data_IF_389257219548
#
_entry.id   IF_389257219548
#
_cell.length_a   1.000
_cell.length_b   1.000
_cell.length_c   1.000
_cell.angle_alpha   90.00
_cell.angle_beta   90.00
_cell.angle_gamma   90.00
#
_symmetry.space_group_name_H-M   'P 1'
#
loop_
_entity.id
_entity.type
_entity.pdbx_description
1 polymer ?
#
# COMPACT_ATOMS: atom_id res chain seq x y z
N UNK A 1 -26.55 -49.78 6.00
CA UNK A 1 -26.47 -48.49 5.06
C UNK A 1 -27.29 -48.50 3.84
N UNK A 2 -28.39 -47.67 3.83
CA UNK A 2 -29.32 -47.09 2.95
C UNK A 2 -28.36 -46.50 1.49
N UNK A 3 -29.11 -46.79 0.74
CA UNK A 3 -28.85 -46.13 -0.85
C UNK A 3 -28.65 -44.56 -0.40
N UNK A 4 -29.80 -44.07 0.23
CA UNK A 4 -29.51 -42.77 0.78
C UNK A 4 -28.49 -42.02 1.55
N UNK A 5 -27.89 -42.94 2.56
CA UNK A 5 -26.49 -42.72 3.04
C UNK A 5 -25.41 -42.73 2.09
N UNK A 6 -24.93 -43.87 1.48
CA UNK A 6 -24.20 -43.61 0.54
C UNK A 6 -24.11 -42.52 -0.85
N UNK A 7 -25.70 -42.05 -1.10
CA UNK A 7 -25.70 -41.04 -1.88
C UNK A 7 -25.22 -40.08 -1.22
N UNK A 8 -25.70 -39.40 0.30
CA UNK A 8 -25.51 -38.59 0.71
C UNK A 8 -23.57 -38.55 0.79
N UNK A 9 -23.19 -39.42 1.24
CA UNK A 9 -21.86 -39.78 1.75
C UNK A 9 -20.80 -39.27 -0.03
N UNK A 10 -21.13 -39.38 -0.89
CA UNK A 10 -20.98 -39.23 -2.29
C UNK A 10 -20.84 -38.10 -2.30
N UNK A 11 -22.30 -37.43 -2.12
CA UNK A 11 -21.99 -35.79 -2.88
C UNK A 11 -21.22 -34.82 -1.55
N UNK A 12 -20.91 -35.35 -0.23
CA UNK A 12 -20.32 -34.49 0.74
C UNK A 12 -18.90 -34.46 0.08
N UNK A 13 -18.33 -36.40 -0.20
CA UNK A 13 -17.18 -36.30 -0.71
C UNK A 13 -16.66 -35.48 -1.79
N UNK A 14 -17.80 -35.25 -2.99
CA UNK A 14 -17.85 -34.75 -4.06
C UNK A 14 -17.15 -33.35 -3.67
N UNK A 15 -18.14 -32.80 -3.06
CA UNK A 15 -18.02 -31.69 -2.84
C UNK A 15 -17.21 -31.19 -2.31
N UNK A 16 -16.33 -31.79 -1.36
CA UNK A 16 -15.35 -31.48 -0.59
C UNK A 16 -14.05 -31.25 -1.59
N UNK A 17 -14.43 -32.60 -2.61
CA UNK A 17 -13.40 -32.45 -3.73
C UNK A 17 -13.09 -30.92 -4.46
N UNK A 18 -14.33 -30.28 -5.12
CA UNK A 18 -14.53 -29.04 -5.63
C UNK A 18 -13.97 -28.04 -4.61
N UNK A 19 -14.22 -28.28 -3.21
CA UNK A 19 -13.81 -26.87 -2.76
C UNK A 19 -12.40 -27.23 -2.65
N UNK A 20 -11.26 -27.96 -2.21
CA UNK A 20 -10.10 -27.90 -2.65
C UNK A 20 -9.51 -27.50 -4.09
N UNK A 21 -10.17 -28.41 -4.80
CA UNK A 21 -9.74 -27.75 -6.39
C UNK A 21 -10.16 -26.25 -6.63
N UNK A 22 -11.03 -24.89 -6.11
CA UNK A 22 -10.99 -23.98 -6.00
C UNK A 22 -9.93 -23.23 -5.23
N UNK A 23 -9.37 -24.43 -3.87
CA UNK A 23 -8.69 -23.33 -2.82
C UNK A 23 -7.17 -23.55 -3.83
N UNK A 24 -7.20 -24.73 -4.56
CA UNK A 24 -6.18 -24.66 -5.24
C UNK A 24 -5.61 -24.27 -6.63
N UNK A 25 -6.76 -23.45 -7.15
CA UNK A 25 -7.01 -22.89 -8.32
C UNK A 25 -6.76 -21.53 -7.61
N UNK A 26 -6.96 -21.03 -6.51
CA UNK A 26 -6.87 -19.67 -5.85
C UNK A 26 -5.26 -19.32 -5.75
N UNK A 27 -4.74 -20.29 -4.86
CA UNK A 27 -3.32 -20.22 -4.36
C UNK A 27 -2.90 -20.59 -5.88
N UNK A 28 -3.03 -20.76 -6.96
CA UNK A 28 -2.33 -20.81 -8.21
C UNK A 28 -2.13 -18.94 -8.69
N UNK A 29 -3.43 -18.62 -8.44
CA UNK A 29 -3.47 -17.46 -8.36
C UNK A 29 -2.67 -16.65 -7.91
N UNK A 30 -2.47 -16.46 -6.45
CA UNK A 30 -1.50 -16.07 -5.63
C UNK A 30 -0.54 -15.92 -6.28
N UNK A 31 -0.04 -17.17 -6.46
CA UNK A 31 1.55 -17.25 -7.04
C UNK A 31 1.90 -16.58 -8.49
N UNK A 32 1.06 -16.81 -9.44
CA UNK A 32 0.62 -16.04 -11.20
C UNK A 32 1.21 -14.38 -10.77
N UNK A 33 0.02 -13.77 -9.75
CA UNK A 33 -0.18 -12.58 -9.74
C UNK A 33 1.24 -11.90 -8.58
N UNK A 34 2.20 -12.66 -7.45
CA UNK A 34 3.02 -12.39 -7.29
C UNK A 34 4.24 -12.43 -8.07
N UNK A 35 4.30 -13.42 -8.93
CA UNK A 35 5.09 -13.38 -10.43
C UNK A 35 5.19 -12.31 -11.87
N UNK A 36 3.50 -10.94 -11.37
CA UNK A 36 3.00 -10.16 -12.27
C UNK A 36 2.37 -10.78 -13.56
N UNK A 37 2.13 -12.16 -13.16
CA UNK A 37 1.41 -12.84 -14.20
C UNK A 37 -0.30 -12.36 -14.37
N UNK A 38 -0.22 -11.17 -14.53
CA UNK A 38 -1.93 -10.83 -13.94
C UNK A 38 -3.10 -11.47 -14.86
N UNK A 39 -3.06 -11.96 -15.86
CA UNK A 39 -3.98 -12.44 -17.25
C UNK A 39 -4.28 -13.76 -16.49
N UNK A 40 -2.79 -14.40 -16.13
CA UNK A 40 -3.10 -16.40 -16.22
C UNK A 40 -3.51 -15.83 -14.44
N UNK A 41 -3.04 -15.00 -13.50
CA UNK A 41 -3.96 -14.84 -12.17
C UNK A 41 -5.48 -14.50 -12.41
N UNK A 42 -6.11 -14.14 -12.84
CA UNK A 42 -7.06 -13.62 -12.81
C UNK A 42 -7.97 -14.94 -13.90
N UNK A 43 -7.35 -15.74 -14.58
CA UNK A 43 -8.22 -16.46 -15.09
C UNK A 43 -7.97 -17.83 -14.23
N UNK A 44 -6.98 -17.89 -13.01
CA UNK A 44 -6.84 -18.91 -11.89
C UNK A 44 -8.63 -18.52 -11.01
N UNK A 45 -8.47 -17.05 -10.41
CA UNK A 45 -9.51 -17.18 -9.98
C UNK A 45 -10.70 -16.78 -10.77
N UNK A 46 -11.17 -16.58 -11.54
CA UNK A 46 -12.22 -17.35 -12.13
C UNK A 46 -12.31 -18.27 -12.40
N UNK A 47 -11.81 -19.29 -12.95
CA UNK A 47 -11.54 -21.09 -12.79
C UNK A 47 -12.15 -21.26 -10.99
N UNK A 48 -11.49 -20.29 -10.36
CA UNK A 48 -11.78 -20.71 -8.38
C UNK A 48 -13.86 -20.47 -8.24
N UNK A 49 -13.68 -19.05 -8.74
CA UNK A 49 -14.68 -18.22 -8.48
C UNK A 49 -15.84 -19.39 -9.01
N UNK A 50 -16.25 -19.81 -10.32
CA UNK A 50 -16.92 -20.55 -11.10
C UNK A 50 -17.36 -21.77 -10.19
N UNK A 51 -15.99 -22.31 -9.92
CA UNK A 51 -16.23 -24.05 -9.00
C UNK A 51 -17.20 -23.77 -7.89
N UNK A 52 -16.81 -22.62 -7.21
CA UNK A 52 -17.30 -21.85 -5.99
C UNK A 52 -19.43 -21.90 -6.07
N UNK A 53 -19.45 -21.05 -7.12
CA UNK A 53 -20.60 -20.31 -7.75
C UNK A 53 -21.75 -21.73 -8.04
N UNK A 54 -20.87 -22.56 -9.09
CA UNK A 54 -21.95 -23.38 -9.86
C UNK A 54 -22.06 -24.75 -8.91
N UNK A 55 -21.16 -24.80 -7.92
CA UNK A 55 -21.69 -26.00 -6.59
C UNK A 55 -22.44 -25.09 -5.34
N UNK A 56 -22.06 -23.67 -5.08
CA UNK A 56 -23.19 -23.07 -4.59
C UNK A 56 -22.28 -23.30 -3.14
N UNK A 57 -20.92 -23.45 -3.44
CA UNK A 57 -19.90 -23.71 -1.94
C UNK A 57 -19.86 -22.70 -1.28
N UNK A 58 -20.27 -23.02 0.19
CA UNK A 58 -20.18 -21.64 1.27
C UNK A 58 -18.92 -21.59 1.88
N UNK A 59 -18.15 -21.06 0.93
CA UNK A 59 -16.91 -20.87 2.21
C UNK A 59 -16.77 -19.40 2.14
N UNK A 60 -16.98 -17.95 3.02
CA UNK A 60 -16.82 -16.92 2.71
C UNK A 60 -15.39 -16.38 2.62
N UNK A 61 -14.73 -17.19 3.18
CA UNK A 61 -12.82 -16.84 3.66
C UNK A 61 -12.77 -16.92 2.36
N UNK A 62 -12.65 -18.00 1.61
CA UNK A 62 -12.02 -18.21 0.66
C UNK A 62 -12.86 -17.29 -1.00
N UNK A 63 -13.65 -17.20 -1.04
CA UNK A 63 -14.54 -16.08 -1.75
C UNK A 63 -14.10 -14.66 -1.56
N UNK A 64 -14.11 -14.72 -0.64
CA UNK A 64 -13.63 -12.65 -0.03
C UNK A 64 -11.94 -12.76 -0.55
N UNK A 65 -11.27 -13.71 -0.24
CA UNK A 65 -9.75 -13.42 -0.84
C UNK A 65 -9.57 -13.75 -1.88
N UNK A 66 -10.38 -14.35 -2.93
CA UNK A 66 -10.23 -14.30 -4.64
C UNK A 66 -10.30 -12.65 -4.49
N UNK A 67 -11.78 -11.88 -4.19
CA UNK A 67 -12.28 -10.80 -4.40
C UNK A 67 -11.34 -9.63 -4.03
N UNK A 68 -10.85 -10.03 -2.68
CA UNK A 68 -9.55 -9.41 -2.92
C UNK A 68 -8.13 -9.46 -3.86
N UNK A 69 -7.69 -10.46 -4.15
CA UNK A 69 -6.66 -10.57 -4.84
C UNK A 69 -7.24 -10.28 -6.32
N UNK A 70 -7.86 -10.10 -6.70
CA UNK A 70 -8.41 -9.72 -8.06
C UNK A 70 -8.54 -8.22 -8.25
N UNK A 71 -8.63 -7.40 -6.96
CA UNK A 71 -8.98 -6.51 -6.68
C UNK A 71 -6.98 -5.46 -6.15
N UNK A 72 -5.71 -6.65 -5.85
CA UNK A 72 -5.14 -6.24 -6.00
C UNK A 72 -4.39 -5.95 -7.72
N UNK A 73 -4.35 -7.25 -8.21
CA UNK A 73 -4.28 -7.08 -9.83
C UNK A 73 -4.71 -5.63 -10.57
N UNK A 74 -6.19 -5.64 -9.88
CA UNK A 74 -6.53 -4.33 -10.76
C UNK A 74 -6.37 -2.96 -10.64
N UNK A 75 -6.02 -3.05 -9.42
CA UNK A 75 -5.37 -1.80 -8.40
C UNK A 75 -4.04 -1.48 -8.90
N UNK A 76 -3.04 -2.82 -9.38
CA UNK A 76 -2.19 -3.16 -10.37
C UNK A 76 -1.87 -2.36 -11.74
N UNK A 77 -2.95 -2.68 -12.04
CA UNK A 77 -3.41 -2.29 -13.70
C UNK A 77 -4.13 -0.96 -13.76
N UNK A 78 -3.88 -0.13 -12.95
CA UNK A 78 -4.83 0.74 -13.10
C UNK A 78 -6.69 1.25 -13.53
N UNK A 79 -6.77 -0.41 -12.94
CA UNK A 79 -8.49 -0.38 -13.61
C UNK A 79 -8.90 0.27 -12.56
N UNK A 80 -9.06 1.10 -11.69
CA UNK A 80 -9.50 1.52 -10.38
C UNK A 80 -11.22 1.46 -10.28
N UNK A 81 -12.04 1.04 -11.25
CA UNK A 81 -13.70 0.60 -11.04
C UNK A 81 -13.79 -0.59 -10.55
N UNK A 82 -12.75 -1.65 -11.05
CA UNK A 82 -12.83 -3.33 -11.65
C UNK A 82 -12.18 -3.33 -9.75
N UNK A 83 -11.00 -2.68 -9.63
CA UNK A 83 -10.68 -2.83 -8.30
C UNK A 83 -11.72 -2.25 -6.67
N UNK A 84 -12.19 -1.14 -6.88
CA UNK A 84 -13.03 -0.93 -6.51
C UNK A 84 -14.49 -1.77 -6.03
N UNK A 85 -14.81 -2.40 -7.10
CA UNK A 85 -16.22 -3.58 -7.42
C UNK A 85 -15.55 -4.51 -6.17
N UNK A 86 -14.41 -5.34 -6.55
CA UNK A 86 -14.16 -6.59 -6.03
C UNK A 86 -13.81 -6.13 -4.62
N UNK A 87 -12.84 -5.34 -4.09
CA UNK A 87 -12.85 -4.83 -2.80
C UNK A 87 -14.29 -4.65 -1.68
N UNK A 88 -15.05 -4.15 -2.56
CA UNK A 88 -16.57 -3.99 -1.89
C UNK A 88 -16.64 -5.36 -1.72
N UNK A 89 -17.11 -6.27 -2.72
CA UNK A 89 -17.70 -7.48 -2.84
C UNK A 89 -16.87 -8.19 -1.68
N UNK A 90 -15.45 -8.64 -1.71
CA UNK A 90 -14.73 -8.85 -0.63
C UNK A 90 -15.27 -8.27 1.11
N UNK A 91 -15.51 -7.00 1.34
CA UNK A 91 -15.26 -6.57 2.45
C UNK A 91 -17.42 -7.08 2.81
N UNK A 92 -18.12 -6.95 1.83
CA UNK A 92 -19.71 -7.16 1.78
C UNK A 92 -19.16 -8.60 2.49
N UNK A 93 -18.56 -9.63 1.78
CA UNK A 93 -18.82 -10.72 1.95
C UNK A 93 -18.27 -11.29 3.48
N UNK A 94 -16.83 -10.75 4.13
CA UNK A 94 -16.55 -10.69 5.51
C UNK A 94 -17.39 -9.72 6.42
N UNK A 95 -18.15 -9.02 6.45
CA UNK A 95 -19.02 -8.84 7.18
C UNK A 95 -20.39 -9.14 7.67
N UNK A 96 -20.94 -10.42 6.48
CA UNK A 96 -21.84 -10.95 6.09
C UNK A 96 -21.57 -12.26 6.94
N UNK A 97 -20.72 -12.38 7.95
CA UNK A 97 -20.43 -13.91 8.58
C UNK A 97 -21.01 -13.58 9.81
N UNK A 98 -21.58 -14.81 10.52
CA UNK A 98 -21.77 -14.68 12.07
C UNK A 98 -20.82 -14.33 13.08
N UNK A 99 -19.39 -14.51 12.88
CA UNK A 99 -18.15 -14.16 13.52
C UNK A 99 -17.43 -13.36 12.69
N UNK A 100 -17.30 -12.12 12.17
CA UNK A 100 -16.63 -11.68 11.27
C UNK A 100 -14.95 -11.52 11.75
N UNK A 101 -13.75 -11.74 10.85
CA UNK A 101 -12.39 -11.40 11.26
C UNK A 101 -12.32 -9.74 10.89
N UNK A 102 -12.46 -8.91 12.13
CA UNK A 102 -12.17 -7.74 12.09
C UNK A 102 -10.95 -7.21 11.53
N UNK A 103 -9.59 -8.22 11.75
CA UNK A 103 -8.67 -7.59 10.90
C UNK A 103 -9.04 -7.56 9.40
N UNK A 104 -9.36 -8.76 8.87
CA UNK A 104 -9.67 -8.63 7.30
C UNK A 104 -11.22 -7.75 6.78
N UNK A 105 -11.52 -7.15 7.69
CA UNK A 105 -12.48 -6.06 7.84
C UNK A 105 -11.87 -4.58 7.63
N UNK A 106 -11.08 -4.56 8.35
CA UNK A 106 -10.40 -3.32 8.30
C UNK A 106 -9.34 -3.42 7.00
N UNK A 107 -8.60 -4.69 6.48
CA UNK A 107 -8.15 -4.74 5.92
C UNK A 107 -8.80 -4.34 4.47
N UNK A 108 -9.80 -4.91 4.07
CA UNK A 108 -10.57 -4.36 3.29
C UNK A 108 -11.32 -2.74 3.12
N UNK A 109 -11.53 -2.42 4.38
CA UNK A 109 -11.45 -1.08 4.31
C UNK A 109 -10.49 -0.17 3.70
N UNK A 110 -8.69 -0.31 4.50
CA UNK A 110 -7.41 0.15 3.92
C UNK A 110 -7.38 0.01 2.13
N UNK A 111 -7.74 -1.10 1.64
CA UNK A 111 -7.42 -1.21 0.11
C UNK A 111 -8.74 -0.34 -0.54
N UNK A 112 -10.17 -0.54 -0.05
CA UNK A 112 -11.07 0.76 -0.50
C UNK A 112 -10.20 1.70 -0.83
N UNK A 113 -10.03 2.60 0.67
CA UNK A 113 -9.18 3.76 0.91
C UNK A 113 -8.08 3.76 -0.58
N UNK A 114 -7.32 3.06 -0.62
CA UNK A 114 -5.77 3.03 -1.56
C UNK A 114 -6.46 3.07 -2.81
N UNK A 115 -7.34 2.30 -3.37
CA UNK A 115 -8.29 2.71 -4.52
C UNK A 115 -8.39 4.12 -4.95
N UNK A 116 -9.24 4.68 -4.22
CA UNK A 116 -9.34 6.21 -3.63
C UNK A 116 -8.45 7.22 -4.07
N UNK A 117 -7.10 6.59 -3.16
CA UNK A 117 -5.58 7.42 -2.69
C UNK A 117 -5.03 7.43 -4.55
N UNK A 118 -5.50 6.56 -5.26
CA UNK A 118 -4.72 6.14 -6.65
C UNK A 118 -5.64 7.16 -7.45
N UNK A 119 -7.06 6.91 -7.10
CA UNK A 119 -7.97 8.17 -8.18
C UNK A 119 -7.66 9.33 -7.58
N UNK A 120 -6.45 9.74 -6.70
CA UNK A 120 -6.54 11.07 -6.24
C UNK A 120 -8.00 12.15 -5.59
N UNK A 121 -8.79 11.00 -5.06
CA UNK A 121 -10.18 11.18 -4.34
C UNK A 121 -9.65 11.26 -2.83
N UNK A 122 -9.42 12.31 -2.61
CA UNK A 122 -8.05 12.04 -1.09
C UNK A 122 -9.51 11.72 -0.05
N UNK A 123 -10.27 13.25 -0.17
CA UNK A 123 -11.58 13.06 1.07
C UNK A 123 -12.24 11.67 1.33
N UNK A 124 -12.35 10.85 0.20
CA UNK A 124 -13.14 9.67 -0.01
C UNK A 124 -11.83 8.51 0.46
N UNK A 125 -10.67 8.64 0.32
CA UNK A 125 -9.33 7.77 0.66
C UNK A 125 -9.17 8.05 2.47
N UNK A 126 -9.38 9.29 3.20
CA UNK A 126 -9.16 9.26 4.02
C UNK A 126 -10.41 9.11 4.90
N UNK A 127 -11.66 9.12 4.75
CA UNK A 127 -12.93 8.14 5.23
C UNK A 127 -12.67 7.16 5.32
N UNK A 128 -12.16 5.95 4.21
CA UNK A 128 -12.19 4.66 4.25
C UNK A 128 -10.85 4.36 5.37
N UNK A 129 -9.52 5.12 5.03
CA UNK A 129 -8.67 4.61 5.96
C UNK A 129 -8.81 5.11 7.07
N UNK A 130 -9.71 5.89 8.07
CA UNK A 130 -10.20 6.18 8.88
C UNK A 130 -11.06 4.68 9.96
N UNK A 131 -11.89 4.66 8.84
CA UNK A 131 -12.87 3.34 9.25
C UNK A 131 -11.61 2.22 9.37
N UNK A 132 -10.76 1.84 8.93
CA UNK A 132 -9.75 1.02 8.88
C UNK A 132 -8.43 0.84 10.31
N UNK A 133 -8.60 2.32 10.87
CA UNK A 133 -7.58 2.46 11.53
C UNK A 133 -9.02 2.34 13.13
N UNK A 134 -10.01 2.94 12.88
CA UNK A 134 -10.98 2.51 13.96
C UNK A 134 -11.00 1.23 14.78
N UNK A 135 -11.53 0.27 13.45
CA UNK A 135 -11.57 -1.00 13.74
C UNK A 135 -10.24 -1.84 14.65
N UNK A 136 -8.69 -0.94 13.70
CA UNK A 136 -7.76 -1.94 14.48
C UNK A 136 -7.38 -1.10 15.78
N UNK A 137 -8.02 -0.08 16.20
CA UNK A 137 -7.88 0.45 17.49
C UNK A 137 -8.86 -0.58 18.52
N UNK A 138 -9.71 -0.88 18.06
CA UNK A 138 -10.59 -1.91 18.71
C UNK A 138 -9.99 -2.86 19.21
N UNK A 139 -8.80 -3.64 18.32
CA UNK A 139 -8.59 -5.24 18.20
C UNK A 139 -7.07 -5.29 18.98
N UNK A 140 -6.25 -4.01 18.80
CA UNK A 140 -4.57 -3.79 19.02
C UNK A 140 -4.60 -3.13 19.74
N UNK A 141 -3.54 -2.87 20.90
CA UNK A 141 -2.85 -1.94 21.69
C UNK A 141 -2.48 -0.62 20.88
N UNK A 142 -2.82 0.35 21.31
CA UNK A 142 -2.04 1.94 20.72
C UNK A 142 -0.71 1.72 20.50
N UNK A 143 -0.07 0.70 20.74
CA UNK A 143 1.02 1.18 20.26
C UNK A 143 1.85 -0.36 19.19
N UNK A 144 1.08 -0.76 18.75
CA UNK A 144 0.95 -1.83 17.44
C UNK A 144 1.55 -0.67 16.42
N UNK A 145 2.34 -1.97 15.67
CA UNK A 145 3.09 -0.99 14.58
C UNK A 145 2.03 -0.72 13.28
N UNK A 146 1.13 -1.87 13.26
CA UNK A 146 -0.28 -1.33 12.42
C UNK A 146 -0.94 -0.34 12.57
N UNK A 147 -0.98 0.62 13.43
CA UNK A 147 -1.85 1.66 13.92
C UNK A 147 -0.39 2.71 13.48
N UNK A 148 0.56 2.30 13.17
CA UNK A 148 1.16 3.45 13.21
C UNK A 148 1.34 3.44 11.47
N UNK A 149 1.47 2.48 11.09
CA UNK A 149 1.30 2.08 9.33
C UNK A 149 0.14 2.91 8.86
N UNK A 150 -1.04 2.99 9.67
CA UNK A 150 -2.56 3.48 9.29
C UNK A 150 -2.56 5.19 9.43
N UNK A 151 -1.97 5.34 10.77
CA UNK A 151 -1.49 6.84 11.11
C UNK A 151 -1.23 7.43 9.95
N UNK A 152 0.42 6.67 9.40
CA UNK A 152 0.80 7.72 8.26
C UNK A 152 0.33 7.26 6.82
N UNK A 153 -0.50 6.77 6.59
CA UNK A 153 -1.43 6.91 5.83
C UNK A 153 -2.54 7.59 5.48
N UNK A 154 -3.34 7.93 6.38
CA UNK A 154 -3.71 9.01 6.86
C UNK A 154 -3.08 10.58 6.73
N UNK A 155 -2.12 10.55 7.16
CA UNK A 155 -1.36 11.39 6.97
C UNK A 155 -1.27 11.77 5.64
N UNK A 156 -0.47 10.67 5.34
CA UNK A 156 -0.46 11.17 3.99
C UNK A 156 -1.80 11.54 2.77
N UNK A 157 -2.34 10.88 3.12
CA UNK A 157 -3.95 11.57 2.24
C UNK A 157 -4.34 13.17 2.47
N UNK A 158 -4.32 13.40 4.16
CA UNK A 158 -4.57 14.62 3.95
C UNK A 158 -3.36 15.60 3.58
N UNK A 159 -2.53 15.50 3.66
CA UNK A 159 -0.81 16.13 2.91
C UNK A 159 -1.30 16.28 1.73
N UNK A 160 -1.96 15.18 0.87
CA UNK A 160 -2.34 14.45 -0.37
C UNK A 160 -3.53 16.37 -0.61
N UNK A 161 -4.38 16.30 0.32
CA UNK A 161 -5.98 16.80 0.31
C UNK A 161 -5.53 18.06 0.05
N UNK A 162 -4.34 18.76 1.10
CA UNK A 162 -4.05 20.09 1.35
C UNK A 162 -3.37 20.47 -0.01
N UNK A 163 -2.63 19.71 -0.04
CA UNK A 163 -2.19 20.30 -1.75
C UNK A 163 -2.89 20.62 -2.44
N UNK A 164 -4.35 19.96 -2.64
CA UNK A 164 -4.63 20.11 -4.62
C UNK A 164 -5.86 20.87 -3.88
N UNK A 165 -6.63 20.70 -2.45
CA UNK A 165 -8.05 21.49 -2.56
C UNK A 165 -7.87 22.36 -0.92
N UNK A 166 -8.34 23.83 -0.74
CA UNK A 166 -7.62 24.78 0.28
C UNK A 166 -8.74 24.48 1.49
N UNK A 167 -9.54 23.47 1.35
CA UNK A 167 -10.02 23.31 2.58
C UNK A 167 -9.80 22.38 3.61
N UNK A 168 -8.78 22.34 3.34
CA UNK A 168 -7.58 21.29 3.86
C UNK A 168 -6.90 21.50 4.42
N UNK A 169 -6.14 21.54 5.63
CA UNK A 169 -4.85 21.99 6.39
C UNK A 169 -3.96 21.22 6.33
N UNK A 170 -2.65 21.34 5.97
CA UNK A 170 -1.05 20.72 6.17
C UNK A 170 -1.23 20.25 7.58
N UNK A 171 -1.70 21.28 8.67
CA UNK A 171 -1.51 21.00 10.19
C UNK A 171 -2.06 20.03 10.57
N UNK A 172 -3.24 19.26 9.85
CA UNK A 172 -4.39 17.99 9.78
C UNK A 172 -3.52 16.86 9.80
N UNK A 173 -2.44 16.62 9.09
CA UNK A 173 -1.63 15.59 8.73
C UNK A 173 -0.94 15.65 10.11
N UNK A 174 -0.38 16.67 10.44
CA UNK A 174 1.13 16.30 11.16
C UNK A 174 0.91 15.29 12.94
N UNK A 175 -0.52 15.55 13.13
CA UNK A 175 -0.70 15.04 14.12
C UNK A 175 -0.50 13.39 14.08
N UNK A 176 -1.46 12.59 12.66
CA UNK A 176 -1.09 11.52 12.70
C UNK A 176 0.46 10.99 12.02
N UNK A 177 1.26 12.05 11.69
CA UNK A 177 2.90 11.75 11.47
C UNK A 177 3.49 11.56 12.62
N UNK A 178 3.15 12.68 13.67
CA UNK A 178 4.04 12.04 14.61
C UNK A 178 3.58 11.36 15.90
N UNK A 179 2.38 10.76 15.83
CA UNK A 179 1.97 9.53 16.78
C UNK A 179 2.94 8.63 15.79
N UNK A 180 2.16 8.33 14.65
CA UNK A 180 3.11 7.01 13.79
C UNK A 180 4.64 6.89 13.88
N UNK A 181 5.52 7.66 14.20
CA UNK A 181 6.84 7.62 14.15
C UNK A 181 6.83 7.31 15.39
N UNK A 182 6.13 7.94 16.34
CA UNK A 182 6.55 7.92 18.32
C UNK A 182 6.20 6.21 18.13
N UNK A 183 5.48 5.95 18.02
CA UNK A 183 4.70 4.30 18.30
C UNK A 183 5.85 3.40 17.39
N UNK A 184 6.57 3.69 16.27
CA UNK A 184 7.41 2.92 15.64
C UNK A 184 9.03 3.03 16.10
N UNK A 185 9.15 4.38 16.76
CA UNK A 185 10.49 4.60 17.53
C UNK A 185 10.48 3.33 19.03
N UNK A 186 9.09 3.66 19.54
CA UNK A 186 8.90 2.60 20.96
C UNK A 186 9.34 1.14 20.15
N UNK A 187 8.59 0.92 19.46
CA UNK A 187 8.31 -0.77 19.05
C UNK A 187 9.23 -1.57 18.54
N UNK A 188 9.72 -0.85 17.09
CA UNK A 188 10.73 -1.27 16.00
C UNK A 188 11.98 -0.74 16.06
N UNK A 189 12.09 1.10 16.79
CA UNK A 189 13.62 1.42 17.02
C UNK A 189 13.55 2.79 16.14
N UNK A 190 14.43 3.35 16.33
CA UNK A 190 15.25 4.01 15.03
C UNK A 190 15.78 3.77 14.13
N UNK A 191 16.20 3.02 13.91
CA UNK A 191 17.12 2.07 12.47
C UNK A 191 15.67 1.47 11.82
N UNK A 192 14.40 1.16 12.08
CA UNK A 192 13.80 -0.18 11.37
C UNK A 192 13.70 0.92 9.90
N UNK A 193 12.90 0.05 9.03
CA UNK A 193 12.68 0.40 7.69
C UNK A 193 11.47 1.39 7.72
N UNK A 194 10.26 1.05 8.37
CA UNK A 194 9.22 1.31 8.81
C UNK A 194 9.40 2.93 9.53
N UNK A 195 10.65 3.00 10.41
CA UNK A 195 10.63 4.33 11.09
C UNK A 195 11.29 5.20 9.85
N UNK A 196 11.93 4.57 8.82
CA UNK A 196 12.67 5.47 7.80
C UNK A 196 11.50 5.84 6.63
N UNK A 197 10.31 5.52 6.54
CA UNK A 197 8.83 5.63 6.22
C UNK A 197 8.33 7.04 6.69
N UNK A 198 8.26 6.96 7.79
CA UNK A 198 7.61 7.83 8.92
C UNK A 198 8.84 9.34 8.62
N UNK A 199 10.19 9.13 8.53
CA UNK A 199 10.30 10.53 8.57
C UNK A 199 10.66 10.95 6.98
N UNK A 200 10.54 10.06 5.76
CA UNK A 200 10.36 10.59 4.54
C UNK A 200 8.95 11.10 4.67
N UNK A 201 7.80 10.51 4.76
CA UNK A 201 6.64 11.24 5.07
C UNK A 201 6.67 12.73 5.93
N UNK A 202 7.09 12.75 7.09
CA UNK A 202 7.81 13.82 7.75
C UNK A 202 8.41 14.97 6.66
N UNK A 203 9.54 14.25 6.24
CA UNK A 203 9.89 15.69 5.40
C UNK A 203 9.11 15.98 3.71
N UNK A 204 8.25 15.27 3.51
CA UNK A 204 7.50 15.54 1.99
C UNK A 204 6.40 16.22 2.54
N UNK A 205 5.84 16.25 4.05
CA UNK A 205 4.94 17.15 4.33
C UNK A 205 5.78 18.59 4.86
N UNK A 206 6.57 18.81 5.63
CA UNK A 206 7.70 19.86 5.19
C UNK A 206 7.88 20.44 3.89
N UNK A 207 8.25 19.45 2.82
CA UNK A 207 8.50 20.05 1.39
C UNK A 207 7.33 20.81 1.18
N UNK A 208 5.97 20.15 1.51
CA UNK A 208 4.68 21.06 0.98
C UNK A 208 4.48 21.85 1.28
N UNK A 209 4.74 22.23 2.60
CA UNK A 209 4.98 23.71 3.57
C UNK A 209 6.06 24.73 3.12
N UNK A 210 7.06 24.54 2.25
CA UNK A 210 7.71 25.12 1.75
C UNK A 210 9.15 25.27 3.14
N UNK A 211 8.97 24.67 4.11
CA UNK A 211 9.95 24.47 5.02
C UNK A 211 11.19 23.57 5.00
N UNK A 212 12.09 23.49 3.74
CA UNK A 212 12.57 22.96 3.39
C UNK A 212 14.11 22.42 3.90
N UNK A 213 14.30 22.97 4.92
CA UNK A 213 15.20 22.62 6.01
C UNK A 213 14.86 21.40 6.96
N UNK A 214 13.95 21.49 7.26
CA UNK A 214 12.90 20.35 8.25
C UNK A 214 13.15 19.01 7.70
N UNK A 215 12.40 19.98 5.99
CA UNK A 215 12.41 18.61 4.74
C UNK A 215 13.47 17.50 4.68
N UNK A 216 14.89 19.02 4.03
CA UNK A 216 16.06 17.82 4.31
C UNK A 216 16.77 17.54 5.64
N UNK A 217 16.39 17.55 6.63
CA UNK A 217 16.92 17.06 8.26
C UNK A 217 16.11 15.64 8.45
N UNK A 218 14.61 15.48 7.84
CA UNK A 218 13.94 14.54 8.14
C UNK A 218 14.49 13.34 6.71
N UNK A 219 14.51 13.82 5.24
CA UNK A 219 15.02 13.29 4.55
C UNK A 219 16.63 12.68 4.86
N UNK A 220 17.56 13.18 5.19
CA UNK A 220 18.58 12.70 5.77
C UNK A 220 18.58 11.65 6.56
N UNK A 221 17.76 11.79 7.83
CA UNK A 221 17.19 10.84 8.63
C UNK A 221 17.11 9.38 7.92
N UNK A 222 15.84 9.59 7.19
CA UNK A 222 15.40 8.17 6.52
C UNK A 222 16.72 7.76 5.46
N UNK A 223 17.23 8.72 4.74
CA UNK A 223 18.28 8.50 3.60
C UNK A 223 19.75 7.11 4.88
N UNK A 224 19.91 8.11 6.22
CA UNK A 224 21.26 7.26 6.97
C UNK A 224 20.53 5.69 7.42
N UNK A 225 19.38 5.77 7.53
CA UNK A 225 18.59 4.17 7.89
C UNK A 225 18.62 3.60 6.60
N UNK A 226 17.94 4.06 5.68
CA UNK A 226 18.51 3.08 4.16
C UNK A 226 19.44 3.16 3.76
N UNK A 227 20.41 3.75 3.99
CA UNK A 227 21.93 3.37 3.89
C UNK A 227 22.15 1.81 4.39
N UNK A 228 21.96 1.83 6.10
CA UNK A 228 22.61 0.87 7.02
C UNK A 228 21.42 0.05 6.48
N UNK A 229 20.60 -0.56 5.86
CA UNK A 229 19.66 -1.82 5.80
C UNK A 229 19.21 -2.09 4.33
N UNK A 230 19.45 -1.22 3.25
CA UNK A 230 19.80 -1.36 1.86
C UNK A 230 20.71 -1.95 1.49
N UNK A 231 20.98 -2.07 0.18
CA UNK A 231 21.91 -2.10 -0.72
C UNK A 231 22.10 -0.68 -1.08
N UNK A 232 23.32 -0.42 -2.00
CA UNK A 232 23.49 0.60 -2.04
C UNK A 232 22.81 1.47 -3.44
N UNK A 233 22.72 0.39 -4.29
CA UNK A 233 21.50 0.28 -5.02
C UNK A 233 19.98 0.04 -5.34
N UNK A 234 19.66 0.25 -4.21
CA UNK A 234 17.92 -0.22 -3.49
C UNK A 234 17.08 1.00 -4.26
N UNK A 235 15.70 1.20 -5.26
CA UNK A 235 15.52 1.85 -5.32
C UNK A 235 14.60 2.98 -4.75
N UNK A 236 14.30 2.02 -3.10
CA UNK A 236 14.27 3.60 -2.16
C UNK A 236 15.26 4.40 -1.76
N UNK A 237 16.75 3.51 -1.96
CA UNK A 237 18.10 4.83 -1.70
C UNK A 237 17.66 5.99 -3.00
N UNK A 238 17.34 5.52 -4.29
CA UNK A 238 17.24 6.58 -5.09
C UNK A 238 15.94 7.74 -5.05
N UNK A 239 14.89 6.78 -4.14
CA UNK A 239 13.85 7.95 -4.22
C UNK A 239 14.27 9.21 -3.36
N UNK A 240 14.78 8.75 -2.25
CA UNK A 240 14.72 9.69 -1.18
C UNK A 240 16.16 10.86 -1.24
N UNK A 241 17.05 10.12 -2.42
CA UNK A 241 17.92 11.43 -3.07
C UNK A 241 17.90 11.99 -3.90
N UNK A 242 16.43 11.59 -4.75
CA UNK A 242 16.01 12.89 -5.51
C UNK A 242 14.77 13.82 -4.58
N UNK A 243 14.66 13.01 -3.82
CA UNK A 243 13.69 14.16 -3.12
C UNK A 243 14.49 14.98 -1.78
N UNK A 244 16.02 14.52 -1.76
CA UNK A 244 16.89 15.85 -1.17
C UNK A 244 17.33 16.25 -2.46
N UNK A 245 17.91 16.19 -3.67
CA UNK A 245 17.96 16.87 -4.65
C UNK A 245 17.33 18.06 -4.91
N UNK A 246 15.56 18.06 -4.77
CA UNK A 246 14.69 18.48 -5.05
C UNK A 246 14.52 19.32 -3.96
N UNK A 247 14.83 18.95 -2.74
CA UNK A 247 15.09 19.94 -1.36
C UNK A 247 15.32 21.14 -1.59
N UNK A 248 17.45 20.34 -1.74
CA UNK A 248 18.53 21.45 -1.65
C UNK A 248 18.43 22.74 -2.69
N UNK A 249 17.57 21.88 -4.46
CA UNK A 249 17.38 23.04 -5.07
C UNK A 249 16.67 24.13 -4.69
N UNK A 250 15.56 24.16 -4.05
CA UNK A 250 14.43 25.27 -3.22
C UNK A 250 15.35 26.17 -2.51
N UNK A 251 16.48 25.38 -1.73
CA UNK A 251 17.13 26.65 -1.00
C UNK A 251 18.25 27.15 -1.69
N UNK A 252 18.64 27.15 -2.90
CA UNK A 252 19.53 27.40 -3.86
C UNK A 252 21.20 26.58 -3.41
N UNK A 253 21.16 25.44 -2.44
CA UNK A 253 22.34 24.66 -2.41
C UNK A 253 22.63 23.74 -3.44
N UNK A 254 22.86 24.56 -4.95
CA UNK A 254 23.49 23.72 -6.25
C UNK A 254 24.34 22.39 -6.00
N UNK A 255 25.63 22.46 -5.34
CA UNK A 255 26.07 21.55 -5.11
C UNK A 255 25.96 20.45 -4.35
N UNK A 256 24.79 20.57 -3.47
CA UNK A 256 24.32 19.27 -2.89
C UNK A 256 22.98 18.20 -3.40
N UNK A 257 22.45 19.66 -3.75
CA UNK A 257 21.45 18.93 -5.02
C UNK A 257 22.29 18.03 -6.01
N UNK A 258 23.03 18.87 -6.94
CA UNK A 258 23.37 17.57 -7.78
C UNK A 258 24.20 16.50 -7.47
N UNK A 259 25.26 16.48 -5.99
CA UNK A 259 25.50 14.80 -5.52
C UNK A 259 24.08 14.22 -5.66
N UNK A 260 23.24 14.80 -4.38
CA UNK A 260 22.22 13.76 -4.80
C UNK A 260 20.99 13.48 -5.30
N UNK A 261 21.42 14.01 -7.26
CA UNK A 261 20.43 13.73 -8.31
C UNK A 261 21.30 13.22 -9.14
N UNK A 262 22.57 12.74 -8.26
CA UNK A 262 23.37 11.61 -9.50
C UNK A 262 23.41 10.69 -8.91
N UNK A 263 23.40 10.60 -7.85
CA UNK A 263 23.05 9.62 -7.29
C UNK A 263 21.78 8.58 -7.35
N UNK A 264 20.63 9.24 -7.15
CA UNK A 264 19.43 8.75 -8.18
C UNK A 264 19.73 8.61 -9.59
N UNK A 265 19.78 8.97 -10.37
CA UNK A 265 20.13 8.84 -11.53
C UNK A 265 21.14 7.66 -11.82
N UNK A 266 22.11 7.48 -10.92
CA UNK A 266 22.79 5.89 -11.45
C UNK A 266 22.08 4.76 -10.70
N UNK A 267 21.33 5.01 -9.79
CA UNK A 267 20.68 3.80 -9.43
C UNK A 267 19.93 3.79 -10.33
N UNK A 268 18.52 4.59 -10.73
CA UNK A 268 17.37 4.66 -11.21
C UNK A 268 17.80 4.17 -12.97
N UNK A 269 18.95 4.32 -13.40
CA UNK A 269 19.33 4.12 -14.93
C UNK A 269 20.02 2.33 -14.82
N UNK A 270 20.66 1.81 -13.48
CA UNK A 270 20.58 0.49 -13.43
C UNK A 270 19.41 -0.20 -13.11
N UNK A 271 18.50 0.42 -12.65
CA UNK A 271 16.81 -0.54 -12.40
C UNK A 271 16.22 -0.46 -13.61
N UNK A 272 16.57 0.63 -14.34
CA UNK A 272 15.75 0.73 -15.90
C UNK A 272 14.08 1.22 -15.77
N UNK A 273 14.34 2.42 -14.44
CA UNK A 273 12.86 3.45 -14.02
C UNK A 273 13.22 4.49 -14.83
N UNK A 274 12.38 4.35 -16.51
CA UNK A 274 12.70 5.58 -17.14
C UNK A 274 12.45 6.87 -16.93
N UNK A 275 10.66 6.92 -16.17
CA UNK A 275 10.09 7.80 -16.05
C UNK A 275 10.52 8.72 -14.58
N UNK A 276 11.26 8.08 -13.79
CA UNK A 276 11.92 8.41 -12.77
C UNK A 276 13.31 9.38 -13.23
N UNK A 277 13.90 8.36 -13.85
CA UNK A 277 15.31 8.90 -14.58
C UNK A 277 14.82 10.42 -15.38
N UNK A 278 14.12 10.20 -16.16
CA UNK A 278 13.50 11.30 -17.01
C UNK A 278 13.55 12.81 -15.75
N UNK A 279 12.59 12.93 -14.93
CA UNK A 279 12.46 13.48 -13.62
C UNK A 279 13.63 13.80 -13.25
N UNK A 280 14.89 13.09 -12.44
CA UNK A 280 16.08 12.79 -11.97
C UNK A 280 16.74 13.98 -13.03
N UNK A 281 17.07 13.76 -14.53
CA UNK A 281 17.88 14.34 -15.54
C UNK A 281 17.29 16.22 -15.76
N UNK A 282 16.12 16.22 -15.74
CA UNK A 282 15.62 17.27 -15.63
C UNK A 282 15.94 18.50 -14.38
N UNK A 283 16.30 18.10 -13.15
CA UNK A 283 16.56 18.24 -12.32
C UNK A 283 17.80 19.06 -12.19
N UNK A 284 19.09 18.03 -13.07
CA UNK A 284 20.13 17.51 -13.05
C UNK A 284 20.56 18.96 -14.42
N UNK A 285 19.42 19.31 -14.94
CA UNK A 285 19.74 20.21 -16.08
C UNK A 285 19.95 21.77 -15.32
N UNK A 286 18.70 22.13 -14.72
CA UNK A 286 18.84 23.18 -13.60
C UNK A 286 19.71 23.18 -13.13
N UNK A 287 20.43 22.18 -12.23
CA UNK A 287 22.09 22.92 -11.59
C UNK A 287 22.58 22.91 -12.37
N UNK A 288 22.81 22.73 -13.79
CA UNK A 288 23.53 23.06 -14.62
C UNK A 288 23.51 24.72 -15.28
N UNK A 289 22.14 25.28 -14.97
CA UNK A 289 21.85 26.48 -15.33
C UNK A 289 22.08 27.65 -14.45
N UNK A 290 22.20 26.80 -13.13
CA UNK A 290 21.98 27.63 -12.09
C UNK A 290 23.67 27.92 -11.56
#
# INVERSE_FOLDING_TARGET
FTIEDLLKHYLQKKFHILERLATIYDKLGVVMRKASKYEQALDYFTKAQNIIDINHIKNPELTSDIYNDMGVIYINLDIFDKALANYQKAREIRESVENPDLEQIAYSYHNIGTVYQRQKKYADAITWHKKALEIRQEIYPDNEPIIAASLTMIGNDYTQAAKNDSSYHFNDAFEYFAKGLEIRKLTLGETHPDTAWSYQSIGLWHFYQGEYEEAIENYLKCLSIRKTILQPSHAYTAEISYLLGEAYLKINQIHSAKEHLLLAEKIQASLHKVKALEKTQHLLKECSLS
#
